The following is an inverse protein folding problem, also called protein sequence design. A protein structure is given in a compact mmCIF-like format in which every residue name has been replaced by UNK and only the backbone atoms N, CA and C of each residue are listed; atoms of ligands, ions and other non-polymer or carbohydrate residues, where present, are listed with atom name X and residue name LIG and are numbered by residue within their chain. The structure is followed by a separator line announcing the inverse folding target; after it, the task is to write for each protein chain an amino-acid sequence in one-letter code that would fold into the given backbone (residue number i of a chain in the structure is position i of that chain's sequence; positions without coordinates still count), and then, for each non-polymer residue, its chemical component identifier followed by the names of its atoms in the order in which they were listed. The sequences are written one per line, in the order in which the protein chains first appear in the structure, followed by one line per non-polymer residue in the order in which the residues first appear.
data_IF_125404905789
#
_entry.id   IF_125404905789
#
_cell.length_a   1.000
_cell.length_b   1.000
_cell.length_c   1.000
_cell.angle_alpha   90.00
_cell.angle_beta   90.00
_cell.angle_gamma   90.00
#
_symmetry.space_group_name_H-M   'P 1'
#
loop_
_entity.id
_entity.type
_entity.pdbx_description
1 polymer ?
#
# COMPACT_ATOMS: atom_id res chain seq x y z
N UNK A 1 10.47 -22.98 19.96
CA UNK A 1 9.92 -21.87 20.66
C UNK A 1 10.75 -20.80 21.83
N UNK A 2 12.10 -21.96 21.92
CA UNK A 2 13.32 -20.53 22.92
C UNK A 2 13.65 -19.42 22.61
N UNK A 3 13.76 -19.28 21.17
CA UNK A 3 14.72 -17.82 20.88
C UNK A 3 13.46 -16.70 21.18
N UNK A 4 11.98 -16.82 21.36
CA UNK A 4 11.67 -15.97 21.46
C UNK A 4 11.55 -15.53 23.23
N UNK A 5 11.13 -16.04 24.45
CA UNK A 5 11.75 -16.08 25.67
C UNK A 5 12.82 -15.57 25.96
N UNK A 6 13.84 -15.13 25.01
CA UNK A 6 15.44 -14.79 25.18
C UNK A 6 14.87 -13.19 24.83
N UNK A 7 14.10 -12.78 24.26
CA UNK A 7 13.74 -11.05 23.76
C UNK A 7 13.36 -10.33 24.84
N UNK A 8 14.01 -9.37 24.55
CA UNK A 8 13.42 -8.49 25.77
C UNK A 8 12.16 -7.84 25.40
N UNK A 9 11.50 -7.86 26.72
CA UNK A 9 10.01 -7.55 27.02
C UNK A 9 9.39 -6.53 26.15
N UNK A 10 9.75 -5.44 25.80
CA UNK A 10 9.54 -4.57 24.74
C UNK A 10 9.32 -5.45 23.58
N UNK A 11 10.41 -6.29 22.78
CA UNK A 11 10.06 -6.49 21.42
C UNK A 11 9.15 -7.74 21.63
N UNK A 12 8.82 -8.39 22.49
CA UNK A 12 7.84 -9.79 22.25
C UNK A 12 6.10 -8.54 22.22
N UNK A 13 6.25 -7.62 22.93
CA UNK A 13 5.32 -6.63 23.08
C UNK A 13 4.54 -6.85 21.93
N UNK A 14 5.69 -5.88 21.15
CA UNK A 14 5.53 -5.03 19.86
C UNK A 14 5.11 -6.51 18.66
N UNK A 15 5.86 -7.13 18.77
CA UNK A 15 5.32 -8.59 17.57
C UNK A 15 4.17 -9.24 17.93
N UNK A 16 3.53 -9.57 19.29
CA UNK A 16 2.42 -9.94 19.58
C UNK A 16 1.22 -8.88 19.43
N UNK A 17 1.77 -7.40 19.39
CA UNK A 17 0.88 -6.44 18.45
C UNK A 17 0.47 -6.76 17.19
N UNK A 18 1.51 -6.72 16.50
CA UNK A 18 1.77 -7.37 14.87
C UNK A 18 0.67 -8.20 14.96
N UNK A 19 1.04 -9.03 15.50
CA UNK A 19 0.14 -10.61 15.17
C UNK A 19 -1.32 -10.24 15.09
N UNK A 20 -1.29 -9.82 16.85
CA UNK A 20 -3.00 -9.85 16.72
C UNK A 20 -3.56 -8.96 15.86
N UNK A 21 -3.23 -7.82 15.39
CA UNK A 21 -3.58 -6.99 14.61
C UNK A 21 -3.74 -7.60 13.45
N UNK A 22 -2.89 -8.86 12.45
CA UNK A 22 -2.97 -9.64 11.58
C UNK A 22 -4.20 -10.40 11.46
N UNK A 23 -4.35 -11.19 12.96
CA UNK A 23 -4.90 -12.12 12.92
C UNK A 23 -6.43 -11.23 12.96
N UNK A 24 -6.62 -10.32 13.59
CA UNK A 24 -7.89 -9.47 13.34
C UNK A 24 -8.09 -9.03 11.98
N UNK A 25 -7.30 -8.51 11.32
CA UNK A 25 -7.29 -8.09 9.54
C UNK A 25 -7.75 -9.33 9.05
N UNK A 26 -6.70 -10.65 9.21
CA UNK A 26 -7.22 -11.46 8.36
C UNK A 26 -9.18 -12.29 8.86
N UNK A 27 -9.35 -12.31 10.30
CA UNK A 27 -10.96 -12.13 10.33
C UNK A 27 -12.11 -11.23 9.79
N UNK A 28 -11.75 -10.55 9.83
CA UNK A 28 -12.58 -8.91 8.97
C UNK A 28 -12.68 -9.21 7.54
N UNK A 29 -11.85 -9.50 6.95
CA UNK A 29 -11.67 -10.05 5.59
C UNK A 29 -12.02 -10.96 5.12
N UNK A 30 -12.19 -12.14 5.90
CA UNK A 30 -13.24 -13.06 5.32
C UNK A 30 -14.66 -12.93 6.09
N UNK A 31 -14.90 -12.40 7.11
CA UNK A 31 -16.07 -11.96 7.64
C UNK A 31 -16.77 -11.14 6.35
N UNK A 32 -16.08 -9.70 5.76
CA UNK A 32 -16.61 -8.70 4.96
C UNK A 32 -16.87 -9.41 3.81
N UNK A 33 -15.80 -10.31 3.41
CA UNK A 33 -16.29 -11.37 2.25
C UNK A 33 -17.40 -11.79 2.01
N UNK A 34 -17.32 -12.97 3.54
CA UNK A 34 -18.63 -14.03 3.47
C UNK A 34 -19.73 -13.01 3.44
N UNK A 35 -20.08 -12.40 4.23
CA UNK A 35 -21.05 -11.42 4.23
C UNK A 35 -21.54 -10.89 2.58
N UNK A 36 -20.73 -9.99 1.65
CA UNK A 36 -21.32 -9.35 0.50
C UNK A 36 -21.59 -11.07 -0.68
N UNK A 37 -20.45 -12.07 -0.31
CA UNK A 37 -20.76 -13.06 -0.99
C UNK A 37 -22.06 -13.89 -0.93
N UNK A 38 -22.24 -13.48 0.12
CA UNK A 38 -23.96 -14.54 0.77
C UNK A 38 -24.94 -13.49 0.61
N UNK A 39 -25.12 -12.01 0.53
CA UNK A 39 -25.80 -11.35 0.19
C UNK A 39 -26.08 -11.43 -1.60
N UNK A 40 -24.60 -11.49 -2.30
CA UNK A 40 -24.62 -11.53 -3.82
C UNK A 40 -25.72 -13.14 -4.01
N UNK A 41 -25.66 -14.23 -3.34
CA UNK A 41 -25.86 -14.95 -3.61
C UNK A 41 -27.60 -15.02 -3.43
N UNK A 42 -28.03 -13.99 -2.17
CA UNK A 42 -29.17 -14.23 -1.97
C UNK A 42 -30.33 -13.13 -2.99
N UNK A 43 -29.23 -12.43 -3.74
CA UNK A 43 -30.22 -11.47 -4.59
C UNK A 43 -30.84 -12.52 -5.95
N UNK A 44 -31.70 -12.92 -6.29
CA UNK A 44 -32.28 -13.70 -7.05
C UNK A 44 -33.10 -15.19 -6.22
N UNK A 45 -32.94 -15.37 -5.18
CA UNK A 45 -33.98 -16.24 -4.30
C UNK A 45 -34.64 -15.27 -3.67
N UNK A 46 -35.82 -15.10 -4.05
CA UNK A 46 -36.99 -14.54 -3.20
C UNK A 46 -37.28 -14.07 -1.71
N UNK A 47 -35.88 -14.59 -1.10
CA UNK A 47 -36.20 -14.50 0.34
C UNK A 47 -35.98 -12.96 1.03
N UNK A 48 -37.15 -12.27 0.56
CA UNK A 48 -37.47 -10.95 1.05
C UNK A 48 -37.25 -10.31 3.27
N UNK A 49 -36.74 -11.76 3.73
CA UNK A 49 -36.47 -11.76 4.83
C UNK A 49 -35.25 -11.15 5.23
N UNK A 50 -33.89 -10.46 4.28
CA UNK A 50 -33.03 -9.49 4.58
C UNK A 50 -33.56 -8.14 4.55
N UNK A 51 -33.28 -7.71 5.86
CA UNK A 51 -33.71 -6.45 6.22
C UNK A 51 -32.97 -5.23 4.95
N UNK A 52 -31.65 -5.17 4.73
CA UNK A 52 -31.18 -4.91 3.19
C UNK A 52 -31.70 -5.01 2.31
N UNK A 53 -32.43 -6.45 1.77
CA UNK A 53 -33.09 -6.73 0.42
C UNK A 53 -34.74 -5.77 0.42
N UNK A 54 -35.19 -5.69 1.55
CA UNK A 54 -36.15 -4.69 1.82
C UNK A 54 -36.11 -3.85 2.04
N UNK A 55 -34.99 -3.25 2.36
CA UNK A 55 -34.76 -1.24 2.59
C UNK A 55 -34.23 -1.10 0.76
N UNK A 56 -33.63 -2.06 0.08
CA UNK A 56 -33.85 -1.18 -0.79
C UNK A 56 -34.82 -1.66 -2.19
N UNK A 57 -35.76 -2.55 -1.91
CA UNK A 57 -36.75 -2.80 -2.47
C UNK A 57 -38.04 -1.97 -1.98
N UNK A 58 -38.34 -1.12 -1.01
CA UNK A 58 -38.91 -0.30 -0.48
C UNK A 58 -38.66 1.01 -0.65
N UNK A 59 -37.17 1.14 -1.04
CA UNK A 59 -36.58 2.55 -1.77
C UNK A 59 -36.67 2.77 -3.50
N UNK A 60 -36.47 1.99 -3.62
CA UNK A 60 -36.96 1.56 -5.07
C UNK A 60 -38.16 1.61 -5.64
N UNK A 61 -39.16 0.85 -5.22
CA UNK A 61 -40.35 1.11 -5.66
C UNK A 61 -41.55 2.73 -5.13
N UNK A 62 -40.57 3.73 -3.91
CA UNK A 62 -41.09 5.11 -3.53
C UNK A 62 -40.45 5.72 -4.67
N UNK A 63 -39.20 5.35 -4.92
CA UNK A 63 -38.49 5.85 -6.46
C UNK A 63 -39.23 5.71 -7.37
N UNK A 64 -39.49 4.52 -8.13
CA UNK A 64 -40.23 4.19 -9.01
C UNK A 64 -41.38 4.89 -9.02
N UNK A 65 -42.64 5.04 -7.67
CA UNK A 65 -43.71 5.88 -8.15
C UNK A 65 -43.84 7.65 -8.00
N UNK A 66 -42.35 7.45 -7.80
CA UNK A 66 -42.24 9.56 -8.35
C UNK A 66 -41.62 9.58 -9.37
N UNK A 67 -40.57 8.96 -9.96
CA UNK A 67 -39.94 9.15 -11.45
C UNK A 67 -40.12 8.58 -11.95
N UNK A 68 -41.10 7.12 -12.00
CA UNK A 68 -41.56 6.58 -13.24
C UNK A 68 -40.06 5.73 -13.49
N UNK A 69 -40.04 4.87 -14.83
CA UNK A 69 -38.50 4.43 -15.44
C UNK A 69 -37.71 5.55 -15.46
N UNK A 70 -37.60 6.80 -14.95
CA UNK A 70 -36.42 7.85 -15.04
C UNK A 70 -35.10 7.31 -13.60
N UNK A 71 -35.50 5.97 -13.55
CA UNK A 71 -34.59 6.29 -11.84
C UNK A 71 -33.30 5.65 -12.21
N UNK A 72 -32.30 6.46 -11.31
CA UNK A 72 -30.89 6.43 -11.06
C UNK A 72 -30.78 4.84 -9.97
N UNK A 73 -31.22 3.83 -10.46
CA UNK A 73 -30.80 2.36 -9.96
C UNK A 73 -29.91 2.07 -9.19
N UNK A 74 -28.64 2.79 -9.76
CA UNK A 74 -27.22 2.44 -9.18
C UNK A 74 -27.11 3.51 -7.97
N UNK A 75 -27.96 4.79 -7.45
CA UNK A 75 -27.66 5.76 -6.56
C UNK A 75 -28.31 5.20 -5.59
N UNK A 76 -30.02 4.30 -5.87
CA UNK A 76 -30.28 3.89 -4.54
C UNK A 76 -29.80 2.75 -3.96
N UNK A 77 -29.08 1.74 -4.74
CA UNK A 77 -28.59 0.49 -4.07
C UNK A 77 -27.03 1.03 -3.78
N UNK A 78 -26.51 2.75 -3.83
CA UNK A 78 -25.29 3.32 -3.06
C UNK A 78 -25.52 3.33 -1.65
N UNK A 79 -26.70 4.50 -2.12
CA UNK A 79 -26.98 4.63 -0.30
C UNK A 79 -28.12 3.50 0.21
N UNK A 80 -28.72 2.42 -0.21
CA UNK A 80 -28.87 1.20 0.67
C UNK A 80 -27.58 0.37 1.15
N UNK A 81 -26.48 0.32 0.83
CA UNK A 81 -25.24 -0.26 0.95
C UNK A 81 -24.67 0.89 1.83
N UNK A 82 -24.78 2.07 1.70
CA UNK A 82 -24.17 3.23 2.76
C UNK A 82 -25.28 3.37 3.55
N UNK A 83 -26.30 3.20 4.08
CA UNK A 83 -27.46 2.89 5.11
C UNK A 83 -27.21 1.62 6.40
N UNK A 84 -27.28 0.30 5.41
CA UNK A 84 -27.38 -0.96 6.01
C UNK A 84 -26.34 -1.56 6.24
N UNK A 85 -24.85 -1.24 5.39
CA UNK A 85 -24.24 -1.91 5.22
C UNK A 85 -22.71 -1.07 5.72
N UNK A 86 -22.83 0.08 6.27
CA UNK A 86 -22.01 0.93 6.57
C UNK A 86 -20.68 0.09 6.96
N UNK A 87 -21.35 -0.37 8.21
CA UNK A 87 -20.04 -0.54 8.80
C UNK A 87 -18.83 -2.23 7.94
N UNK A 88 -19.25 -2.81 6.79
CA UNK A 88 -18.62 -3.49 6.06
C UNK A 88 -18.10 -2.32 5.27
N UNK A 89 -18.03 -1.10 4.73
CA UNK A 89 -17.33 -0.19 4.01
C UNK A 89 -16.12 0.49 5.42
N UNK A 90 -16.85 0.47 6.52
CA UNK A 90 -15.31 0.88 7.44
C UNK A 90 -14.42 -0.17 7.62
N UNK A 91 -14.88 -1.74 7.43
CA UNK A 91 -14.26 -2.57 7.22
C UNK A 91 -13.37 -2.61 6.19
N UNK A 92 -13.68 -2.47 4.80
CA UNK A 92 -13.29 -2.60 3.56
C UNK A 92 -11.83 -1.15 3.75
N UNK A 93 -12.35 -0.37 4.36
CA UNK A 93 -11.30 0.87 4.45
C UNK A 93 -10.38 0.72 5.05
N UNK A 94 -10.43 -0.19 6.15
CA UNK A 94 -9.52 -0.51 7.17
C UNK A 94 -8.21 -1.63 6.43
N UNK A 95 -9.17 -2.68 6.10
CA UNK A 95 -8.30 -3.77 4.99
C UNK A 95 -7.63 -2.80 4.03
N UNK A 96 -7.99 -1.77 3.53
CA UNK A 96 -7.22 -1.24 2.68
C UNK A 96 -6.19 0.14 2.90
N UNK A 97 -6.16 -0.09 4.22
CA UNK A 97 -4.59 0.54 4.93
C UNK A 97 -3.62 -0.14 5.93
N UNK A 98 -4.35 -1.64 5.95
CA UNK A 98 -3.85 -2.33 7.11
C UNK A 98 -2.34 -2.84 6.39
N UNK A 99 -2.56 -3.10 5.21
CA UNK A 99 -1.21 -3.48 4.38
C UNK A 99 -0.03 -2.41 5.16
N UNK A 100 -0.22 -1.10 4.80
CA UNK A 100 0.66 0.20 5.37
C UNK A 100 1.04 0.23 6.44
N UNK A 101 -0.04 -0.23 7.43
CA UNK A 101 -0.03 -0.25 9.20
C UNK A 101 0.74 -1.54 9.07
N UNK A 102 1.02 -2.51 8.92
CA UNK A 102 1.97 -3.69 9.52
C UNK A 102 3.53 -2.92 8.90
N UNK A 103 4.05 -2.57 7.77
CA UNK A 103 4.99 -2.39 7.81
C UNK A 103 5.04 -0.76 8.33
N UNK A 104 4.90 0.12 8.68
CA UNK A 104 5.02 1.52 9.44
C UNK A 104 5.01 0.78 11.32
N UNK A 105 4.16 -0.50 11.48
CA UNK A 105 4.26 -1.09 12.79
C UNK A 105 5.92 -1.44 12.71
N UNK A 106 6.21 -2.52 11.39
CA UNK A 106 7.63 -3.08 11.46
C UNK A 106 8.30 -2.26 11.33
N UNK A 107 8.77 -1.08 10.59
CA UNK A 107 9.07 0.33 11.34
C UNK A 107 9.42 0.95 12.49
N UNK A 108 8.56 0.94 12.83
CA UNK A 108 7.86 1.65 14.48
C UNK A 108 8.69 0.40 14.80
N UNK A 109 8.59 -0.72 14.97
CA UNK A 109 10.00 -1.84 15.90
C UNK A 109 10.91 -1.86 15.97
N UNK A 110 11.42 -1.18 14.32
CA UNK A 110 13.29 -0.73 14.00
C UNK A 110 13.72 -0.04 14.93
N UNK A 111 12.59 1.09 15.11
CA UNK A 111 13.01 2.73 15.84
C UNK A 111 13.30 2.22 17.31
N UNK A 112 12.49 1.62 17.55
CA UNK A 112 12.22 1.00 19.37
C UNK A 112 13.44 -0.07 19.47
N UNK A 113 13.97 -0.74 18.70
CA UNK A 113 14.97 -2.13 18.64
C UNK A 113 16.32 -0.95 18.64
N UNK A 114 16.19 -0.36 17.97
CA UNK A 114 17.51 0.74 18.01
C UNK A 114 17.85 1.76 18.87
N UNK A 115 16.55 2.27 19.55
CA UNK A 115 16.51 2.76 20.95
C UNK A 115 16.59 2.59 21.46
N UNK A 116 16.91 0.97 22.34
CA UNK A 116 17.21 0.18 23.29
C UNK A 116 18.54 -0.09 23.13
N UNK A 117 18.79 -0.53 21.74
CA UNK A 117 20.68 -0.72 21.53
C UNK A 117 21.33 0.53 22.10
N UNK A 118 20.79 1.63 21.61
CA UNK A 118 21.88 2.50 21.95
C UNK A 118 21.74 3.24 23.01
N UNK A 119 20.62 2.80 23.81
CA UNK A 119 20.09 3.09 25.73
C UNK A 119 21.26 2.41 25.84
N UNK A 120 21.59 1.40 26.08
CA UNK A 120 22.26 0.22 27.12
C UNK A 120 23.36 0.44 26.44
N UNK A 121 23.97 1.08 24.97
CA UNK A 121 25.63 1.89 25.23
C UNK A 121 26.06 2.76 25.75
N UNK A 122 24.82 3.65 26.06
CA UNK A 122 25.39 5.09 26.48
C UNK A 122 25.24 4.86 27.98
N UNK A 123 24.17 3.77 28.87
CA UNK A 123 24.70 3.37 30.01
C UNK A 123 26.02 2.90 30.66
N UNK A 124 26.85 2.11 29.55
CA UNK A 124 28.36 1.73 29.87
C UNK A 124 28.60 2.90 29.65
N UNK A 125 29.01 3.75 28.55
CA UNK A 125 29.85 5.44 28.61
C UNK A 125 29.47 5.77 30.00
N UNK A 126 28.49 5.94 30.84
CA UNK A 126 28.17 6.56 32.06
C UNK A 126 28.59 6.13 33.35
N UNK A 127 28.82 4.67 33.15
CA UNK A 127 29.97 4.10 34.27
C UNK A 127 30.94 4.13 34.61
N UNK A 128 31.33 5.31 35.59
CA UNK A 128 32.58 5.64 36.36
C UNK A 128 33.30 4.27 37.18
N UNK A 129 33.56 3.63 36.52
CA UNK A 129 34.52 2.16 37.41
C UNK A 129 35.81 1.97 37.62
N UNK A 130 36.41 2.70 38.11
CA UNK A 130 37.84 2.72 38.25
C UNK A 130 38.30 1.47 38.25
N UNK A 131 38.06 0.04 38.27
CA UNK A 131 38.70 -0.65 38.18
C UNK A 131 38.43 -1.79 36.64
N UNK A 132 39.73 -1.87 35.93
CA UNK A 132 39.39 -2.10 34.30
C UNK A 132 38.84 -3.63 34.18
N UNK A 133 38.61 -4.52 35.47
CA UNK A 133 38.24 -5.85 35.12
C UNK A 133 36.69 -5.40 35.21
N UNK A 134 36.35 -4.95 35.89
CA UNK A 134 34.57 -4.82 36.00
C UNK A 134 34.37 -3.42 34.90
N UNK A 135 35.24 -3.00 33.69
CA UNK A 135 34.74 -2.24 32.66
C UNK A 135 35.25 -3.16 31.22
N UNK A 136 35.58 -4.45 31.11
CA UNK A 136 35.70 -5.11 30.71
C UNK A 136 34.03 -6.03 30.77
N UNK A 137 33.91 -6.30 31.86
CA UNK A 137 32.46 -7.53 31.99
C UNK A 137 31.14 -6.43 31.63
N UNK A 138 31.38 -5.53 31.68
CA UNK A 138 30.00 -4.17 31.29
C UNK A 138 30.47 -3.67 29.98
N UNK A 139 31.48 -3.66 29.30
CA UNK A 139 31.21 -3.47 28.05
C UNK A 139 30.78 -4.77 27.34
N UNK A 140 31.21 -5.86 27.34
CA UNK A 140 30.45 -7.08 27.24
C UNK A 140 29.12 -7.46 27.25
N UNK A 141 29.05 -7.15 28.10
CA UNK A 141 27.41 -6.93 29.01
C UNK A 141 26.77 -5.95 27.84
N UNK A 142 27.22 -4.92 27.88
CA UNK A 142 26.29 -3.53 27.12
C UNK A 142 26.26 -4.05 25.89
N UNK A 143 27.90 -4.39 24.81
CA UNK A 143 27.49 -4.70 23.67
C UNK A 143 27.03 -6.21 23.22
N UNK A 144 26.15 -6.89 24.62
CA UNK A 144 25.42 -8.03 23.80
C UNK A 144 24.08 -7.67 24.07
N UNK A 145 23.92 -6.63 24.73
CA UNK A 145 22.66 -6.09 25.42
C UNK A 145 22.29 -5.29 23.92
N UNK A 146 23.05 -4.03 23.85
CA UNK A 146 23.02 -3.31 22.08
C UNK A 146 22.33 -4.37 20.89
N UNK A 147 23.60 -5.87 20.84
CA UNK A 147 23.41 -6.98 19.60
C UNK A 147 21.82 -7.38 19.79
N UNK A 148 21.24 -7.60 21.38
CA UNK A 148 20.00 -8.25 21.49
C UNK A 148 18.82 -6.45 20.69
N UNK A 149 19.01 -5.71 21.19
CA UNK A 149 18.33 -4.58 20.68
C UNK A 149 18.22 -4.29 19.23
N UNK A 150 19.18 -4.45 18.54
CA UNK A 150 19.40 -4.61 16.92
C UNK A 150 18.66 -5.98 16.30
N UNK A 151 18.52 -7.23 16.98
CA UNK A 151 17.90 -8.78 17.28
C UNK A 151 16.31 -7.90 17.15
N UNK A 152 15.61 -7.55 17.94
CA UNK A 152 14.61 -7.10 17.74
C UNK A 152 14.18 -6.18 17.20
N UNK A 153 14.75 -5.20 16.42
CA UNK A 153 14.83 -4.29 15.17
C UNK A 153 14.31 -5.67 14.49
N UNK A 154 15.50 -6.24 13.82
CA UNK A 154 15.63 -6.99 12.88
C UNK A 154 14.09 -8.10 12.21
N UNK A 155 14.01 -8.64 14.02
CA UNK A 155 13.04 -9.56 14.11
C UNK A 155 11.28 -9.09 14.03
N UNK A 156 10.88 -7.77 14.42
CA UNK A 156 9.87 -6.77 14.16
C UNK A 156 9.73 -6.01 12.81
N UNK A 157 10.81 -5.57 12.22
CA UNK A 157 10.66 -5.43 10.71
C UNK A 157 10.00 -7.23 9.70
N UNK A 158 11.05 -7.88 9.86
CA UNK A 158 10.76 -8.95 9.34
C UNK A 158 9.18 -9.56 9.45
N UNK A 159 8.73 -9.68 10.43
CA UNK A 159 7.54 -9.83 10.82
C UNK A 159 6.47 -8.95 10.45
N UNK A 160 6.39 -7.78 10.16
CA UNK A 160 5.64 -6.77 9.91
C UNK A 160 5.63 -7.06 8.46
N UNK A 161 6.75 -6.88 7.64
CA UNK A 161 6.84 -7.03 6.49
C UNK A 161 5.92 -8.12 5.94
N UNK A 162 6.29 -9.50 6.70
CA UNK A 162 5.86 -10.46 6.44
C UNK A 162 4.27 -10.86 6.41
N UNK A 163 3.64 -10.33 7.34
CA UNK A 163 2.30 -10.10 7.65
C UNK A 163 1.70 -9.31 6.18
N UNK A 164 2.08 -7.92 5.89
CA UNK A 164 2.05 -7.12 4.90
C UNK A 164 1.93 -8.28 3.67
N UNK A 165 3.11 -8.53 3.60
CA UNK A 165 3.24 -9.89 1.78
C UNK A 165 1.57 -10.68 2.09
N UNK A 166 1.62 -11.53 3.31
CA UNK A 166 0.40 -12.64 3.55
C UNK A 166 -0.95 -11.63 3.12
N UNK A 167 -1.26 -10.59 3.92
CA UNK A 167 -2.08 -9.63 3.93
C UNK A 167 -2.50 -9.23 2.02
N UNK A 168 -1.48 -9.06 1.79
CA UNK A 168 -1.76 -8.53 0.64
C UNK A 168 -2.19 -9.48 -0.69
N UNK A 169 -1.64 -10.76 -0.62
CA UNK A 169 -1.98 -11.94 -1.17
C UNK A 169 -3.72 -12.23 -1.02
N UNK A 170 -3.93 -12.24 0.32
CA UNK A 170 -5.28 -13.36 1.07
C UNK A 170 -6.28 -11.82 0.30
N UNK A 171 -6.24 -10.80 0.28
CA UNK A 171 -6.84 -9.38 -0.04
C UNK A 171 -6.53 -10.00 -1.81
N UNK A 172 -5.77 -10.00 -2.26
CA UNK A 172 -5.36 -10.73 -4.05
C UNK A 172 -6.40 -11.63 -4.47
N UNK A 173 -6.77 -12.54 -3.65
CA UNK A 173 -7.11 -13.73 -3.47
C UNK A 173 -9.30 -13.30 -3.53
N UNK A 174 -9.45 -12.65 -2.19
CA UNK A 174 -10.38 -12.74 -1.93
C UNK A 174 -10.79 -11.05 -1.69
N UNK A 175 -10.87 -10.66 -2.95
CA UNK A 175 -10.97 -9.54 -3.14
C UNK A 175 -12.65 -9.24 -2.90
N UNK A 176 -12.78 -8.36 -1.70
CA UNK A 176 -13.85 -7.55 -1.17
C UNK A 176 -14.58 -6.64 -1.57
N UNK A 177 -13.97 -5.88 -3.07
CA UNK A 177 -14.13 -4.96 -3.83
C UNK A 177 -14.97 -5.45 -4.66
N UNK A 178 -14.37 -6.63 -5.76
CA UNK A 178 -14.97 -7.40 -6.57
C UNK A 178 -16.25 -8.17 -6.04
N UNK A 179 -16.49 -8.51 -4.50
CA UNK A 179 -17.83 -9.23 -4.05
C UNK A 179 -18.59 -7.88 -3.61
N UNK A 180 -18.44 -6.81 -3.45
CA UNK A 180 -19.31 -5.86 -3.54
C UNK A 180 -20.08 -5.35 -4.88
N UNK A 181 -19.23 -4.86 -5.85
CA UNK A 181 -19.25 -4.64 -7.22
C UNK A 181 -20.12 -5.53 -7.60
N UNK A 182 -19.80 -7.49 -7.78
CA UNK A 182 -20.83 -8.18 -7.78
C UNK A 182 -22.48 -7.95 -7.46
N UNK A 183 -22.31 -7.67 -5.79
CA UNK A 183 -23.87 -7.74 -5.28
C UNK A 183 -24.33 -6.52 -5.98
N UNK A 184 -23.55 -5.14 -6.26
CA UNK A 184 -24.13 -3.72 -6.65
C UNK A 184 -24.96 -4.48 -8.11
N UNK A 185 -23.78 -5.01 -9.03
CA UNK A 185 -24.59 -5.48 -10.44
C UNK A 185 -25.40 -6.67 -10.65
N UNK A 186 -25.63 -6.82 -9.34
CA UNK A 186 -26.89 -8.12 -9.47
C UNK A 186 -28.12 -7.83 -8.69
N UNK A 187 -27.72 -6.91 -8.11
CA UNK A 187 -28.85 -6.04 -7.81
C UNK A 187 -30.13 -5.01 -8.70
N UNK A 188 -28.41 -4.76 -9.10
CA UNK A 188 -29.14 -3.84 -10.44
C UNK A 188 -30.27 -4.23 -11.18
N UNK A 189 -29.22 -5.55 -11.93
CA UNK A 189 -29.76 -6.44 -12.91
C UNK A 189 -31.43 -6.88 -12.34
N UNK A 190 -31.60 -7.55 -10.98
CA UNK A 190 -32.65 -7.92 -10.37
C UNK A 190 -33.87 -6.66 -10.40
N UNK A 191 -33.59 -5.91 -9.98
CA UNK A 191 -34.18 -4.73 -9.34
C UNK A 191 -34.85 -4.39 -11.04
N UNK A 192 -34.24 -4.09 -12.00
CA UNK A 192 -34.61 -3.68 -13.34
C UNK A 192 -35.26 -4.62 -14.16
N UNK A 193 -35.42 -6.13 -14.12
CA UNK A 193 -35.48 -7.04 -14.56
C UNK A 193 -36.55 -7.70 -14.31
N UNK A 194 -36.88 -7.94 -12.68
CA UNK A 194 -37.48 -8.52 -11.99
C UNK A 194 -38.71 -7.64 -11.32
N UNK A 195 -38.48 -6.60 -10.43
CA UNK A 195 -38.67 -5.93 -9.29
C UNK A 195 -39.50 -4.78 -10.06
N UNK A 196 -39.33 -4.13 -11.65
CA UNK A 196 -39.68 -2.71 -12.00
C UNK A 196 -40.93 -3.46 -12.93
N UNK A 197 -40.87 -4.76 -13.68
CA UNK A 197 -42.51 -4.45 -13.91
C UNK A 197 -43.18 -5.51 -12.99
N UNK A 198 -43.05 -5.45 -11.61
CA UNK A 198 -44.19 -5.90 -10.68
C UNK A 198 -45.12 -4.82 -10.13
N UNK A 199 -44.13 -3.97 -10.31
CA UNK A 199 -44.93 -2.30 -9.88
C UNK A 199 -45.47 -1.91 -10.67
N UNK A 200 -46.65 -1.07 -9.94
CA UNK A 200 -47.80 -0.80 -10.85
C UNK A 200 -47.37 0.76 -11.43
N UNK A 201 -47.49 0.44 -12.92
CA UNK A 201 -46.65 1.44 -13.68
C UNK A 201 -48.17 2.07 -13.71
N UNK A 202 -48.51 3.81 -13.79
CA UNK A 202 -49.53 4.40 -14.01
C UNK A 202 -48.88 4.65 -15.74
N UNK A 203 -49.73 3.69 -16.61
CA UNK A 203 -49.65 3.37 -18.05
C UNK A 203 -50.16 5.22 -18.46
N UNK A 204 -49.10 6.03 -18.86
CA UNK A 204 -49.59 7.00 -19.71
C UNK A 204 -51.17 6.62 -20.88
N UNK A 205 -52.09 7.67 -20.60
CA UNK A 205 -53.52 6.92 -21.47
C UNK A 205 -53.59 7.14 -23.00
N UNK A 206 -52.76 7.95 -23.20
CA UNK A 206 -52.70 7.90 -24.57
C UNK A 206 -51.25 7.74 -25.42
N UNK A 207 -51.74 6.83 -26.73
CA UNK A 207 -50.14 6.24 -27.38
C UNK A 207 -49.39 6.99 -28.30
N UNK A 208 -50.07 8.50 -28.27
CA UNK A 208 -49.57 9.81 -29.02
C UNK A 208 -48.64 10.59 -28.14
N UNK A 209 -49.20 10.68 -27.08
CA UNK A 209 -48.18 10.82 -26.03
C UNK A 209 -46.79 9.83 -25.59
N UNK A 210 -46.96 8.67 -25.83
CA UNK A 210 -45.94 7.81 -25.49
C UNK A 210 -44.90 8.13 -26.62
N UNK A 211 -45.39 8.26 -28.31
CA UNK A 211 -44.59 8.51 -29.13
C UNK A 211 -43.79 9.81 -29.13
N UNK A 212 -44.46 11.04 -28.40
CA UNK A 212 -43.98 12.28 -27.88
C UNK A 212 -43.08 12.17 -26.99
N UNK A 213 -43.46 11.39 -25.81
CA UNK A 213 -42.80 11.26 -24.84
C UNK A 213 -41.43 10.53 -25.38
N UNK A 214 -41.43 9.55 -26.23
CA UNK A 214 -40.08 8.44 -27.02
C UNK A 214 -39.55 9.87 -28.14
N UNK A 215 -40.08 10.50 -28.36
CA UNK A 215 -38.92 11.09 -28.92
C UNK A 215 -38.33 12.14 -28.60
N UNK A 216 -39.00 12.89 -27.13
CA UNK A 216 -38.10 13.69 -26.63
C UNK A 216 -36.90 13.17 -26.10
N UNK A 217 -37.20 11.92 -25.40
CA UNK A 217 -36.75 11.09 -24.69
C UNK A 217 -35.18 10.93 -25.50
N UNK A 218 -35.56 10.61 -26.90
CA UNK A 218 -34.74 10.52 -27.90
C UNK A 218 -33.95 11.41 -28.21
N UNK A 219 -34.07 12.64 -28.41
CA UNK A 219 -33.59 14.41 -28.71
C UNK A 219 -33.35 14.15 -27.23
N UNK A 220 -33.08 14.44 -26.36
CA UNK A 220 -32.61 14.44 -24.75
C UNK A 220 -31.43 13.36 -24.78
N UNK A 221 -31.21 12.06 -25.46
CA UNK A 221 -30.10 11.16 -25.38
C UNK A 221 -29.76 11.41 -25.89
N UNK A 222 -29.85 12.25 -27.50
CA UNK A 222 -28.47 12.80 -28.33
C UNK A 222 -27.96 14.01 -28.39
N UNK A 223 -28.98 15.11 -27.16
CA UNK A 223 -28.00 16.03 -26.64
C UNK A 223 -27.03 15.73 -25.26
N UNK A 224 -27.29 14.82 -24.76
CA UNK A 224 -26.75 14.11 -23.64
C UNK A 224 -25.00 13.51 -24.12
N UNK A 225 -25.72 12.73 -25.24
CA UNK A 225 -24.54 11.81 -25.43
C UNK A 225 -23.57 12.46 -26.68
N UNK A 226 -24.34 14.05 -26.73
CA UNK A 226 -23.36 14.98 -27.85
C UNK A 226 -22.52 15.90 -26.48
N UNK A 227 -22.96 16.05 -25.54
CA UNK A 227 -22.14 16.71 -24.18
C UNK A 227 -21.17 15.72 -23.65
N UNK A 228 -21.47 14.74 -23.41
CA UNK A 228 -20.90 13.65 -23.17
C UNK A 228 -19.59 13.43 -23.57
N UNK A 229 -19.80 13.53 -24.97
CA UNK A 229 -18.58 12.99 -26.46
C UNK A 229 -17.72 14.42 -26.03
N UNK A 230 -18.33 16.04 -26.37
CA UNK A 230 -17.68 16.98 -26.33
C UNK A 230 -16.68 16.95 -25.08
N UNK A 231 -17.53 16.95 -24.23
CA UNK A 231 -16.88 16.74 -22.35
C UNK A 231 -15.56 15.96 -22.35
N UNK A 232 -15.84 14.64 -22.79
CA UNK A 232 -14.59 13.64 -23.32
C UNK A 232 -13.66 14.03 -23.70
N UNK A 233 -13.70 14.62 -25.28
CA UNK A 233 -12.87 15.09 -26.16
C UNK A 233 -11.87 16.44 -25.66
N UNK A 234 -13.00 17.24 -24.53
CA UNK A 234 -12.21 18.53 -24.26
C UNK A 234 -11.17 17.61 -22.99
N UNK A 235 -11.82 17.11 -22.35
CA UNK A 235 -10.89 16.17 -20.83
C UNK A 235 -9.79 15.16 -21.73
N UNK A 236 -9.94 14.79 -22.48
CA UNK A 236 -8.48 13.73 -23.60
C UNK A 236 -7.49 15.08 -23.90
N UNK A 237 -8.31 16.28 -24.40
CA UNK A 237 -7.22 17.08 -24.94
C UNK A 237 -6.71 17.93 -23.80
N UNK A 238 -7.40 17.82 -22.40
CA UNK A 238 -6.55 18.55 -21.52
C UNK A 238 -5.72 17.66 -21.38
N UNK A 239 -5.95 16.20 -20.60
CA UNK A 239 -4.67 14.68 -20.38
C UNK A 239 -3.65 15.07 -21.45
N UNK A 240 -3.92 15.13 -22.96
CA UNK A 240 -3.07 15.31 -23.54
C UNK A 240 -1.62 16.53 -23.48
N UNK A 241 -2.21 17.60 -23.35
CA UNK A 241 -1.78 18.78 -22.89
C UNK A 241 -1.07 18.25 -21.86
N UNK A 242 -1.62 18.68 -20.51
CA UNK A 242 -0.81 18.10 -19.17
C UNK A 242 0.61 17.16 -19.04
N UNK A 243 0.15 15.99 -20.39
CA UNK A 243 1.07 15.03 -20.96
C UNK A 243 2.42 15.27 -20.99
N UNK A 244 2.13 16.50 -22.39
CA UNK A 244 3.12 16.99 -23.24
C UNK A 244 4.34 17.51 -22.35
N UNK A 245 4.19 18.50 -20.63
CA UNK A 245 5.17 19.02 -20.27
C UNK A 245 5.59 17.98 -19.29
N UNK A 246 5.58 17.10 -18.49
CA UNK A 246 6.21 15.65 -18.01
C UNK A 246 6.57 14.82 -18.92
N UNK A 247 6.22 15.09 -20.46
CA UNK A 247 6.89 14.03 -21.53
C UNK A 247 8.44 14.51 -21.75
N UNK A 248 8.50 15.75 -21.53
CA UNK A 248 9.55 17.24 -22.34
C UNK A 248 10.49 16.69 -20.79
N UNK A 249 9.73 17.18 -19.47
CA UNK A 249 10.76 17.01 -18.36
C UNK A 249 11.64 15.13 -18.09
N UNK A 250 10.45 14.61 -18.91
CA UNK A 250 11.46 12.78 -18.82
C UNK A 250 11.98 12.59 -19.60
N UNK A 251 12.30 13.76 -20.79
CA UNK A 251 13.36 13.56 -22.16
C UNK A 251 14.79 14.23 -21.68
N UNK A 252 14.80 15.47 -20.78
CA UNK A 252 15.40 16.17 -19.96
C UNK A 252 16.13 15.37 -19.15
N UNK A 253 15.67 14.60 -18.57
CA UNK A 253 15.69 14.06 -17.15
C UNK A 253 16.77 12.92 -17.53
N UNK A 254 16.44 11.99 -18.74
CA UNK A 254 17.28 11.21 -19.69
C UNK A 254 18.29 11.73 -20.48
N UNK A 255 18.12 12.67 -20.88
CA UNK A 255 19.65 13.83 -21.34
C UNK A 255 20.62 13.67 -20.32
N UNK A 256 20.00 14.02 -18.96
CA UNK A 256 21.22 14.45 -18.15
C UNK A 256 21.55 13.45 -17.06
N UNK A 257 20.99 12.22 -17.35
CA UNK A 257 21.88 11.33 -16.81
C UNK A 257 22.35 10.30 -17.87
N UNK A 258 22.22 10.82 -19.16
CA UNK A 258 23.21 10.42 -20.33
C UNK A 258 24.31 10.80 -20.15
N UNK A 259 24.02 12.26 -19.76
CA UNK A 259 25.81 13.19 -19.11
C UNK A 259 26.12 12.82 -18.08
N UNK A 260 25.41 12.76 -16.97
CA UNK A 260 26.25 11.86 -16.15
C UNK A 260 26.46 10.60 -15.93
N UNK A 261 26.22 9.85 -16.73
CA UNK A 261 26.69 8.51 -16.96
C UNK A 261 27.94 8.58 -17.54
N UNK A 262 28.50 9.47 -18.79
CA UNK A 262 29.42 9.74 -19.08
C UNK A 262 30.51 10.10 -18.35
N UNK A 263 30.15 11.78 -17.77
CA UNK A 263 30.73 11.95 -16.68
C UNK A 263 31.45 11.09 -15.92
N UNK A 264 30.61 10.35 -15.58
CA UNK A 264 31.13 8.92 -14.60
C UNK A 264 31.97 8.04 -15.10
N UNK A 265 32.01 7.39 -16.71
CA UNK A 265 32.64 6.59 -17.17
C UNK A 265 34.17 7.39 -17.21
N UNK A 266 34.02 8.53 -17.98
CA UNK A 266 35.54 9.56 -17.77
C UNK A 266 36.20 9.69 -16.71
N UNK A 267 35.22 10.15 -15.32
CA UNK A 267 35.74 9.65 -13.95
C UNK A 267 36.61 8.65 -13.45
N UNK A 268 35.77 7.32 -14.00
CA UNK A 268 36.27 6.57 -13.52
C UNK A 268 37.46 6.28 -14.61
N UNK A 269 37.37 6.36 -15.80
CA UNK A 269 38.93 6.38 -16.61
C UNK A 269 40.19 6.94 -16.20
N UNK A 270 40.09 8.52 -15.37
CA UNK A 270 40.72 9.11 -14.91
C UNK A 270 41.37 8.62 -13.31
N UNK A 271 40.32 8.23 -12.90
CA UNK A 271 40.96 7.56 -11.24
C UNK A 271 41.52 6.39 -11.43
N UNK A 272 41.18 5.51 -12.71
CA UNK A 272 42.18 4.07 -12.84
C UNK A 272 43.87 4.56 -12.96
N UNK A 273 44.18 5.75 -14.08
CA UNK A 273 45.31 6.19 -14.33
C UNK A 273 46.03 6.76 -13.29
N UNK A 274 44.88 7.34 -12.55
CA UNK A 274 45.68 7.99 -11.35
C UNK A 274 46.10 6.64 -10.31
N UNK A 275 45.30 5.79 -9.92
CA UNK A 275 45.71 5.01 -8.95
C UNK A 275 46.89 3.28 -9.65
N UNK A 276 46.66 3.61 -10.80
CA UNK A 276 47.99 2.92 -11.98
C UNK A 276 49.55 4.08 -11.73
N UNK A 277 49.46 5.18 -11.64
CA UNK A 277 50.31 6.05 -10.89
C UNK A 277 50.71 6.01 -10.09
N UNK A 278 49.72 5.97 -8.88
CA UNK A 278 50.38 5.98 -7.79
C UNK A 278 51.20 4.54 -7.11
N UNK A 279 50.48 3.36 -7.93
CA UNK A 279 51.09 2.23 -8.09
C UNK A 279 52.71 2.29 -7.97
N UNK A 280 53.07 2.61 -9.17
CA UNK A 280 54.44 3.28 -9.62
C UNK A 280 55.02 3.67 -8.37
N UNK A 281 54.58 4.96 -8.48
CA UNK A 281 55.24 5.67 -7.31
C UNK A 281 55.63 5.23 -5.88
N UNK A 282 54.45 4.31 -5.25
CA UNK A 282 54.61 3.59 -4.37
C UNK A 282 56.11 2.22 -4.55
N UNK A 283 56.01 2.05 -5.63
CA UNK A 283 57.24 1.04 -5.92
C UNK A 283 58.62 1.68 -6.09
N UNK A 284 58.68 2.62 -6.19
CA UNK A 284 59.56 3.68 -6.49
C UNK A 284 60.14 4.06 -5.41
N UNK A 285 59.41 4.79 -4.21
CA UNK A 285 59.49 4.63 -2.80
C UNK A 285 60.13 3.73 -2.16
N UNK A 286 59.62 2.49 -2.32
CA UNK A 286 59.91 0.79 -1.69
C UNK A 286 60.93 0.68 -2.12
N UNK A 287 61.47 1.03 -3.35
CA UNK A 287 62.69 0.79 -3.94
C UNK A 287 64.06 1.63 -3.40
N UNK A 288 63.55 2.57 -2.85
CA UNK A 288 64.37 3.36 -2.53
C UNK A 288 64.96 3.70 -1.37
N UNK A 289 63.73 3.11 -0.79
CA UNK A 289 63.81 2.92 1.07
C UNK A 289 64.86 1.31 1.17
N UNK A 290 64.31 0.66 0.04
CA UNK A 290 65.67 -0.88 0.22
C UNK A 290 66.63 -0.13 -0.09
N UNK A 291 67.31 0.83 -1.04
CA UNK A 291 68.57 1.20 -1.45
C UNK A 291 69.09 1.97 -0.05
N UNK A 292 68.29 2.72 0.27
CA UNK A 292 69.21 3.58 1.86
C UNK A 292 69.28 2.82 3.03
N UNK A 293 68.50 1.68 2.75
CA UNK A 293 68.72 0.13 3.99
C UNK A 293 69.88 0.15 3.87
N UNK A 294 70.24 -0.35 2.19
CA UNK A 294 71.74 -1.09 2.06
C UNK A 294 72.90 -0.58 2.22
N UNK A 295 72.11 0.47 2.23
CA UNK A 295 73.58 2.12 2.29
C UNK A 295 73.92 2.27 3.75
N UNK A 296 73.14 2.28 4.43
CA UNK A 296 73.22 2.39 6.00
C UNK A 296 73.61 1.42 6.44
N UNK A 297 73.76 -0.04 6.20
CA UNK A 297 73.96 -1.21 6.33
C UNK A 297 75.82 -1.47 6.10
N UNK A 298 76.17 -1.17 5.24
CA UNK A 298 77.38 -0.90 4.64
C UNK A 298 78.31 0.52 5.27
N UNK A 299 77.60 0.89 5.84
CA UNK A 299 78.21 2.02 6.29
C UNK A 299 78.08 1.96 8.13
N UNK A 300 77.10 1.11 8.44
CA UNK A 300 77.51 0.78 9.83
C UNK A 300 78.63 -0.14 9.94
N UNK A 301 79.00 -1.29 9.00
CA UNK A 301 80.11 -2.35 8.86
C UNK A 301 81.62 -1.76 8.68
N UNK A 302 81.68 -0.37 8.36
CA UNK A 302 83.18 0.25 8.34
C UNK A 302 83.38 0.94 10.30
#
# INVERSE_FOLDING_TARGET
MDKLSAMPPVGLVVIVAILSLFVLAVLVLFITYGRYSRLAALVGNLNRDNGFMRFVVNEYADAYQRHGRDINTPAIIADGVSSKLGGSLLCERFLNNAVSLFVTLGLFGTFLGLSLSVSSLTELLGSNTNEWLNVLDSVGGGLMSALSGMGVAFYTSLVGVACSIVLTILRSIFSVQHAREKLETRLELWLDHDVAPTLPTEAPKDDADLVHQLVLALDRSADNMDKTLTDATNELKTVINASRTPIAAMNRTVESFNSGVRDFSEFNYNLRGTVERMDVTVRDLVSGLREVSRTLERSGRS
#
